data_IF_096764778984
#
_entry.id   IF_096764778984
#
_cell.length_a   1.000
_cell.length_b   1.000
_cell.length_c   1.000
_cell.angle_alpha   90.00
_cell.angle_beta   90.00
_cell.angle_gamma   90.00
#
_symmetry.space_group_name_H-M   'P 1'
#
loop_
_entity.id
_entity.type
_entity.pdbx_description
1 polymer ?
#
# COMPACT_ATOMS: atom_id res chain seq x y z
N UNK A 1 29.07 12.20 -11.03
CA UNK A 1 28.77 11.53 -12.13
C UNK A 1 27.23 11.46 -12.06
N UNK A 2 26.30 11.66 -13.30
CA UNK A 2 25.22 11.45 -13.49
C UNK A 2 25.15 9.98 -14.12
N UNK A 3 23.83 9.04 -13.81
CA UNK A 3 23.74 7.88 -13.96
C UNK A 3 23.48 7.76 -15.56
N UNK A 4 24.10 6.25 -15.78
CA UNK A 4 23.92 5.63 -17.09
C UNK A 4 22.07 5.39 -17.49
N UNK A 5 21.90 5.50 -18.52
CA UNK A 5 20.35 5.10 -18.90
C UNK A 5 20.17 3.59 -18.28
N UNK A 6 20.84 2.93 -18.34
CA UNK A 6 20.78 1.33 -18.00
C UNK A 6 20.54 1.45 -16.27
N UNK A 7 21.64 2.18 -15.51
CA UNK A 7 21.14 2.57 -14.04
C UNK A 7 19.80 2.93 -13.86
N UNK A 8 19.26 3.96 -15.03
CA UNK A 8 18.18 4.99 -14.03
C UNK A 8 17.05 3.66 -14.69
N UNK A 9 16.97 2.48 -16.35
CA UNK A 9 16.01 1.64 -16.06
C UNK A 9 16.06 1.25 -14.86
N UNK A 10 17.20 0.32 -14.59
CA UNK A 10 17.22 -0.41 -13.66
C UNK A 10 16.12 0.08 -12.23
N UNK A 11 16.74 1.01 -11.67
CA UNK A 11 16.01 2.15 -10.56
C UNK A 11 14.74 2.75 -10.75
N UNK A 12 14.30 2.75 -12.18
CA UNK A 12 12.75 2.80 -12.70
C UNK A 12 11.95 1.55 -12.50
N UNK A 13 12.69 0.76 -12.87
CA UNK A 13 12.20 -0.96 -12.35
C UNK A 13 12.17 -1.48 -11.13
N UNK A 14 12.78 -0.96 -10.33
CA UNK A 14 12.75 -1.36 -8.51
C UNK A 14 11.68 -0.23 -8.32
N UNK A 15 11.49 0.69 -8.31
CA UNK A 15 10.92 1.68 -7.85
C UNK A 15 9.20 1.16 -7.93
N UNK A 16 9.17 0.52 -9.28
CA UNK A 16 7.63 -0.06 -9.87
C UNK A 16 7.37 -1.36 -9.18
N UNK A 17 8.74 -1.99 -9.10
CA UNK A 17 8.86 -3.36 -8.46
C UNK A 17 7.68 -2.67 -6.98
N UNK A 18 8.92 -2.62 -6.08
CA UNK A 18 8.30 -1.79 -4.85
C UNK A 18 6.86 -1.48 -4.66
N UNK A 19 6.56 -0.77 -5.77
CA UNK A 19 5.53 -0.53 -5.26
C UNK A 19 4.44 -1.06 -5.68
N UNK A 20 4.17 -2.16 -6.48
CA UNK A 20 3.33 -3.34 -6.87
C UNK A 20 3.70 -4.32 -5.63
N UNK A 21 4.63 -4.43 -4.57
CA UNK A 21 4.82 -5.27 -3.49
C UNK A 21 3.98 -4.35 -2.42
N UNK A 22 4.30 -3.04 -2.29
CA UNK A 22 3.29 -2.24 -1.58
C UNK A 22 1.82 -2.34 -1.60
N UNK A 23 1.33 -2.23 -3.02
CA UNK A 23 0.13 -2.44 -3.31
C UNK A 23 -0.50 -3.67 -2.98
N UNK A 24 -0.16 -4.87 -3.52
CA UNK A 24 -0.15 -6.43 -2.99
C UNK A 24 -0.25 -6.45 -1.42
N UNK A 25 0.40 -6.01 -0.58
CA UNK A 25 0.05 -5.72 1.05
C UNK A 25 -1.17 -5.05 1.18
N UNK A 26 -1.22 -3.41 0.49
CA UNK A 26 -2.51 -3.34 1.16
C UNK A 26 -3.80 -3.58 0.89
N UNK A 27 -4.01 -4.32 -0.02
CA UNK A 27 -4.66 -5.91 -0.61
C UNK A 27 -4.91 -6.53 0.47
N UNK A 28 -3.93 -6.72 1.05
CA UNK A 28 -3.73 -8.68 2.38
C UNK A 28 -4.11 -7.20 3.46
N UNK A 29 -3.74 -6.34 3.59
CA UNK A 29 -4.70 -6.25 4.68
C UNK A 29 -6.31 -5.19 4.98
N UNK A 30 -6.41 -5.13 3.41
CA UNK A 30 -7.84 -4.70 3.20
C UNK A 30 -8.93 -6.21 3.35
N UNK A 31 -8.63 -7.11 3.03
CA UNK A 31 -9.06 -8.51 3.04
C UNK A 31 -8.78 -8.90 4.62
N UNK A 32 -8.13 -8.13 5.84
CA UNK A 32 -8.25 -8.56 7.21
C UNK A 32 -9.35 -7.91 8.11
N UNK A 33 -9.60 -6.93 7.46
CA UNK A 33 -11.23 -6.34 7.83
C UNK A 33 -11.79 -7.16 7.83
N UNK A 34 -12.62 -7.59 6.67
CA UNK A 34 -13.86 -8.33 6.88
C UNK A 34 -13.89 -9.64 7.62
N UNK A 35 -12.36 -10.21 8.03
CA UNK A 35 -12.50 -11.22 8.95
C UNK A 35 -12.08 -10.95 10.44
N UNK A 36 -11.70 -9.93 10.92
CA UNK A 36 -11.75 -9.37 12.04
C UNK A 36 -13.36 -9.27 12.19
N UNK A 37 -13.98 -8.55 11.54
CA UNK A 37 -15.28 -7.96 11.49
C UNK A 37 -16.29 -9.23 12.08
N UNK A 38 -16.04 -10.40 11.39
CA UNK A 38 -16.53 -12.50 11.39
C UNK A 38 -16.28 -12.51 12.69
N UNK A 39 -15.56 -12.17 13.69
CA UNK A 39 -15.27 -12.70 15.06
C UNK A 39 -16.14 -11.75 16.07
N UNK A 40 -16.86 -11.11 15.42
CA UNK A 40 -17.57 -10.54 16.56
C UNK A 40 -19.05 -11.20 16.56
N UNK A 41 -19.16 -11.31 18.29
CA UNK A 41 -20.34 -12.30 18.63
C UNK A 41 -21.60 -11.78 18.31
N UNK A 42 -22.60 -12.73 18.04
CA UNK A 42 -23.52 -12.72 17.96
C UNK A 42 -24.49 -12.16 19.76
N UNK A 43 -25.79 -11.61 19.18
CA UNK A 43 -26.50 -11.47 21.14
C UNK A 43 -26.84 -12.90 21.62
N UNK A 44 -27.43 -14.04 21.22
CA UNK A 44 -27.03 -15.37 21.32
C UNK A 44 -25.81 -16.14 21.80
N UNK A 45 -24.73 -15.91 20.97
CA UNK A 45 -23.32 -16.10 21.57
C UNK A 45 -23.28 -15.76 22.80
N UNK A 46 -23.59 -14.52 22.89
CA UNK A 46 -23.02 -13.39 23.98
C UNK A 46 -23.04 -13.96 25.44
N UNK A 47 -24.02 -14.53 25.95
CA UNK A 47 -25.14 -15.25 26.69
C UNK A 47 -24.01 -15.01 28.20
N UNK A 48 -23.90 -16.44 28.52
CA UNK A 48 -22.90 -16.82 30.02
C UNK A 48 -21.51 -15.84 30.08
N UNK A 49 -21.10 -15.62 28.64
CA UNK A 49 -19.77 -14.91 28.30
C UNK A 49 -19.39 -13.58 28.07
N UNK A 50 -20.32 -13.21 29.08
CA UNK A 50 -20.47 -11.36 28.47
C UNK A 50 -18.92 -10.56 28.81
N UNK A 51 -18.23 -11.23 29.63
CA UNK A 51 -16.75 -10.61 29.67
C UNK A 51 -15.99 -10.76 28.58
N UNK A 52 -16.24 -11.84 28.08
CA UNK A 52 -15.09 -12.31 26.42
C UNK A 52 -15.84 -11.84 25.62
N UNK A 53 -17.14 -11.36 25.58
CA UNK A 53 -18.30 -10.67 24.39
C UNK A 53 -17.17 -8.94 24.69
N UNK A 54 -17.45 -8.77 25.59
CA UNK A 54 -17.06 -7.05 25.65
C UNK A 54 -15.92 -6.51 25.74
N UNK A 55 -14.86 -7.86 25.97
CA UNK A 55 -13.22 -7.81 25.33
C UNK A 55 -13.38 -7.73 23.68
N UNK A 56 -14.35 -8.44 23.12
CA UNK A 56 -13.95 -8.49 21.68
C UNK A 56 -14.68 -7.62 21.13
N UNK A 57 -16.18 -7.26 21.13
CA UNK A 57 -16.19 -5.98 20.73
C UNK A 57 -15.87 -5.06 21.41
N UNK A 58 -14.61 -4.28 21.86
CA UNK A 58 -14.23 -3.65 21.98
C UNK A 58 -12.71 -3.74 21.06
N UNK A 59 -11.99 -5.13 20.76
CA UNK A 59 -11.11 -5.02 20.15
C UNK A 59 -11.74 -5.41 18.79
N UNK A 60 -12.48 -5.83 18.16
CA UNK A 60 -13.00 -6.13 16.70
C UNK A 60 -12.88 -4.59 16.09
N UNK A 61 -13.69 -4.03 16.42
CA UNK A 61 -13.42 -2.40 15.54
C UNK A 61 -11.90 -1.84 15.57
N UNK A 62 -11.27 -2.15 16.83
CA UNK A 62 -9.90 -1.65 16.95
C UNK A 62 -9.11 -1.97 15.61
N UNK A 63 -8.90 -3.21 15.63
CA UNK A 63 -8.48 -4.24 15.20
C UNK A 63 -9.16 -3.82 13.40
N UNK A 64 -10.21 -3.47 13.08
CA UNK A 64 -10.86 -3.43 11.97
C UNK A 64 -10.38 -2.20 11.73
N UNK A 65 -10.20 -1.02 12.57
CA UNK A 65 -9.99 0.26 12.14
C UNK A 65 -8.26 0.07 11.48
N UNK A 66 -7.51 -0.41 12.55
CA UNK A 66 -6.00 -0.96 11.99
C UNK A 66 -5.77 -1.16 10.65
N UNK A 67 -6.50 -2.60 10.33
CA UNK A 67 -6.24 -2.73 8.96
C UNK A 67 -6.84 -2.06 8.10
N UNK A 68 -7.88 -1.09 8.03
CA UNK A 68 -8.32 -0.51 6.95
C UNK A 68 -7.15 1.01 6.88
N UNK A 69 -6.62 1.69 8.28
CA UNK A 69 -5.71 2.78 8.17
C UNK A 69 -4.01 1.69 7.34
N UNK A 70 -3.76 0.76 7.92
CA UNK A 70 -3.08 -0.13 7.03
C UNK A 70 -2.58 -0.31 5.68
N UNK A 71 -3.95 -0.93 5.31
CA UNK A 71 -4.39 -0.92 3.44
C UNK A 71 -4.08 0.30 3.22
N UNK A 72 -4.98 1.61 3.51
CA UNK A 72 -4.92 3.26 2.67
C UNK A 72 -3.24 3.56 3.25
N UNK A 73 -2.37 3.39 4.17
CA UNK A 73 -1.09 3.34 4.03
C UNK A 73 -0.32 3.05 3.24
N UNK A 74 -0.63 1.79 2.88
CA UNK A 74 0.27 0.36 2.16
C UNK A 74 -0.05 1.24 0.63
N UNK A 75 -1.34 1.53 0.54
CA UNK A 75 -1.36 2.51 -1.13
C UNK A 75 -0.88 3.60 -1.24
N UNK A 76 -1.03 4.61 -0.42
CA UNK A 76 -0.44 5.96 -0.54
C UNK A 76 1.30 5.43 -0.75
N UNK A 77 2.05 4.67 0.02
CA UNK A 77 3.61 4.33 -0.48
C UNK A 77 3.67 3.65 -1.58
N UNK A 78 2.82 3.19 -2.11
CA UNK A 78 2.62 2.42 -3.70
C UNK A 78 2.82 4.04 -4.91
N UNK A 79 1.50 4.61 -4.53
CA UNK A 79 1.15 5.47 -5.23
C UNK A 79 2.35 6.55 -5.49
N UNK A 80 3.17 7.20 -4.22
CA UNK A 80 4.29 7.72 -3.88
C UNK A 80 5.37 7.01 -4.89
N UNK A 81 5.56 5.97 -4.69
CA UNK A 81 7.03 5.24 -5.53
C UNK A 81 6.51 5.17 -7.07
N UNK A 82 5.25 5.10 -7.47
CA UNK A 82 4.85 5.30 -8.85
C UNK A 82 4.53 6.08 -9.45
N UNK A 83 4.49 7.68 -8.65
CA UNK A 83 4.76 9.00 -9.00
C UNK A 83 5.95 9.45 -9.03
N UNK A 84 7.00 9.28 -8.08
CA UNK A 84 8.21 9.26 -8.29
C UNK A 84 8.78 8.48 -9.46
N UNK A 85 8.90 7.39 -10.22
CA UNK A 85 9.10 6.42 -11.39
C UNK A 85 8.46 7.44 -12.42
N UNK A 86 7.24 7.35 -12.44
CA UNK A 86 6.96 8.44 -13.55
C UNK A 86 7.16 9.70 -13.97
N UNK A 87 7.75 10.62 -13.04
CA UNK A 87 8.55 11.63 -12.77
C UNK A 87 9.46 11.30 -13.19
N UNK A 88 10.59 10.69 -12.53
CA UNK A 88 12.32 9.98 -13.39
C UNK A 88 12.39 10.06 -14.70
N UNK A 89 11.14 9.02 -15.44
CA UNK A 89 10.95 8.47 -16.64
C UNK A 89 11.11 10.03 -17.55
N UNK A 90 9.81 10.75 -16.87
CA UNK A 90 9.50 12.21 -18.09
C UNK A 90 10.38 12.89 -18.16
N UNK A 91 11.33 13.13 -17.31
CA UNK A 91 12.62 13.99 -16.94
C UNK A 91 13.63 13.65 -18.18
N UNK A 92 13.47 12.51 -17.94
CA UNK A 92 14.61 11.56 -19.05
C UNK A 92 14.47 11.35 -20.08
N UNK A 93 13.15 11.36 -21.10
CA UNK A 93 12.95 11.04 -21.88
C UNK A 93 12.41 13.17 -22.53
N UNK A 94 12.72 14.01 -21.89
CA UNK A 94 12.60 15.23 -21.85
C UNK A 94 13.89 15.67 -22.43
N UNK A 95 14.83 15.10 -21.30
CA UNK A 95 16.59 15.40 -21.60
C UNK A 95 17.09 15.16 -23.02
N UNK A 96 16.44 14.12 -23.28
CA UNK A 96 16.43 12.91 -24.74
C UNK A 96 16.20 14.29 -25.87
N UNK A 97 15.04 13.97 -25.90
CA UNK A 97 14.41 15.47 -26.93
C UNK A 97 15.22 17.26 -26.79
N UNK A 98 15.69 17.45 -25.80
CA UNK A 98 15.92 18.27 -25.80
C UNK A 98 17.55 18.31 -26.42
N UNK A 99 18.30 17.10 -26.27
CA UNK A 99 19.46 17.25 -27.02
C UNK A 99 19.36 16.80 -28.40
N UNK A 100 18.78 15.60 -28.67
CA UNK A 100 18.29 15.64 -29.60
C UNK A 100 18.05 17.25 -30.78
N UNK A 101 17.84 17.67 -30.01
CA UNK A 101 17.02 19.28 -30.63
C UNK A 101 18.53 19.96 -31.17
N UNK A 102 19.64 20.06 -30.32
CA UNK A 102 20.83 20.74 -30.03
C UNK A 102 21.67 20.48 -31.52
N UNK A 103 21.53 19.24 -32.24
CA UNK A 103 22.74 18.78 -33.13
C UNK A 103 21.42 18.57 -34.42
#
# INVERSE_FOLDING_TARGET
MSPTPQQLEVALGSLRNDARTWAEQSTQMASVKPKVEALTFTRVEAGLFQVIVGANDELVPKFSLLAEQAASSFEQVADVLIVCANTYQAEDEAGKHRLDNLW
#
